data_IF_633879468111
#
_entry.id   IF_633879468111
#
_cell.length_a   1.000
_cell.length_b   1.000
_cell.length_c   1.000
_cell.angle_alpha   90.00
_cell.angle_beta   90.00
_cell.angle_gamma   90.00
#
_symmetry.space_group_name_H-M   'P 1'
#
loop_
_entity.id
_entity.type
_entity.pdbx_description
1 polymer ?
#
# COMPACT_ATOMS: atom_id res chain seq x y z
N UNK A 1 -9.74 12.33 -13.73
CA UNK A 1 -9.12 12.87 -15.43
C UNK A 1 -8.55 11.28 -15.73
N UNK A 2 -7.62 10.36 -14.96
CA UNK A 2 -7.34 9.00 -14.91
C UNK A 2 -8.08 7.93 -15.62
N UNK A 3 -9.78 8.05 -14.92
CA UNK A 3 -10.83 7.08 -15.46
C UNK A 3 -10.52 6.99 -16.56
N UNK A 4 -10.58 8.46 -17.01
CA UNK A 4 -11.65 8.85 -18.65
C UNK A 4 -9.88 8.65 -19.74
N UNK A 5 -9.01 8.30 -19.24
CA UNK A 5 -8.00 8.03 -20.03
C UNK A 5 -7.58 6.03 -20.01
N UNK A 6 -7.50 5.65 -19.38
CA UNK A 6 -7.35 4.81 -18.70
C UNK A 6 -8.27 3.59 -19.36
N UNK A 7 -9.84 3.49 -19.43
CA UNK A 7 -10.65 2.68 -19.90
C UNK A 7 -10.57 2.94 -21.37
N UNK A 8 -10.88 3.43 -22.03
CA UNK A 8 -10.41 3.64 -23.91
C UNK A 8 -8.98 2.27 -23.86
N UNK A 9 -7.91 2.58 -23.75
CA UNK A 9 -6.47 2.47 -23.79
C UNK A 9 -6.94 0.85 -23.33
N UNK A 10 -7.48 0.19 -21.83
CA UNK A 10 -7.47 -0.87 -21.86
C UNK A 10 -8.32 -1.94 -22.78
N UNK A 11 -9.33 -0.99 -23.65
CA UNK A 11 -9.54 -1.76 -24.72
C UNK A 11 -8.96 -1.98 -25.83
N UNK A 12 -7.95 -0.97 -26.14
CA UNK A 12 -6.53 -1.28 -26.86
C UNK A 12 -5.57 -2.38 -26.80
N UNK A 13 -5.52 -2.33 -25.63
CA UNK A 13 -4.98 -3.80 -24.96
C UNK A 13 -5.69 -4.60 -25.16
N UNK A 14 -6.29 -4.66 -24.46
CA UNK A 14 -7.50 -5.85 -24.55
C UNK A 14 -8.01 -6.64 -26.22
N UNK A 15 -7.76 -5.31 -26.71
CA UNK A 15 -8.08 -5.85 -28.41
C UNK A 15 -6.49 -6.59 -28.93
N UNK A 16 -5.53 -6.04 -28.44
CA UNK A 16 -4.09 -6.40 -28.59
C UNK A 16 -3.48 -8.02 -28.51
N UNK A 17 -4.35 -8.52 -27.00
CA UNK A 17 -3.96 -9.41 -26.64
C UNK A 17 -5.03 -10.49 -26.74
N UNK A 18 -6.05 -10.17 -27.59
CA UNK A 18 -7.49 -11.06 -27.45
C UNK A 18 -8.71 -11.22 -26.17
N UNK A 19 -8.46 -10.27 -25.43
CA UNK A 19 -8.77 -10.44 -24.19
C UNK A 19 -10.61 -10.52 -24.50
N UNK A 20 -11.23 -10.70 -24.07
CA UNK A 20 -12.75 -10.96 -24.25
C UNK A 20 -13.36 -10.06 -23.19
N UNK A 21 -12.46 -10.17 -21.79
CA UNK A 21 -13.68 -9.32 -20.66
C UNK A 21 -12.44 -8.05 -20.24
N UNK A 22 -12.99 -6.61 -19.87
CA UNK A 22 -12.01 -5.79 -18.74
C UNK A 22 -12.86 -5.82 -17.13
N UNK A 23 -11.67 -5.98 -16.59
CA UNK A 23 -12.60 -6.29 -15.27
C UNK A 23 -11.65 -4.64 -14.71
N UNK A 24 -12.56 -3.81 -13.64
CA UNK A 24 -11.96 -2.43 -12.94
C UNK A 24 -12.11 -3.33 -11.92
N UNK A 25 -11.42 -3.52 -10.53
CA UNK A 25 -11.72 -3.41 -9.04
C UNK A 25 -11.61 -2.35 -8.66
N UNK A 26 -12.30 -1.57 -7.80
CA UNK A 26 -12.54 -0.24 -7.55
C UNK A 26 -12.40 -1.03 -5.47
N UNK A 27 -11.87 -0.48 -4.78
CA UNK A 27 -11.89 -0.30 -3.54
C UNK A 27 -13.21 0.76 -2.50
N UNK A 28 -13.83 0.70 -2.00
CA UNK A 28 -14.60 0.92 -0.91
C UNK A 28 -15.01 2.74 -1.41
N UNK A 29 -14.47 3.17 -2.58
CA UNK A 29 -14.82 4.64 -2.73
C UNK A 29 -15.61 4.94 -3.90
N UNK A 30 -17.04 5.37 -3.48
CA UNK A 30 -17.70 5.75 -4.63
C UNK A 30 -17.76 6.65 -5.47
N UNK A 31 -16.77 7.36 -5.89
CA UNK A 31 -16.48 8.76 -6.29
C UNK A 31 -15.79 7.88 -7.48
N UNK A 32 -15.07 6.97 -7.27
CA UNK A 32 -14.10 6.53 -7.78
C UNK A 32 -15.34 5.29 -8.83
N UNK A 33 -15.69 4.68 -8.03
CA UNK A 33 -17.13 3.78 -8.96
C UNK A 33 -17.46 4.31 -9.89
N UNK A 34 -18.41 5.22 -9.65
CA UNK A 34 -19.24 6.67 -10.47
C UNK A 34 -18.21 6.56 -11.39
N UNK A 35 -17.11 7.12 -11.06
CA UNK A 35 -16.25 7.45 -12.18
C UNK A 35 -16.00 6.78 -13.36
N UNK A 36 -15.40 5.63 -12.95
CA UNK A 36 -15.48 4.29 -13.63
C UNK A 36 -16.45 3.93 -14.39
N UNK A 37 -17.84 4.03 -13.93
CA UNK A 37 -18.65 3.82 -14.84
C UNK A 37 -19.45 4.22 -15.18
N UNK A 38 -18.72 5.84 -15.55
CA UNK A 38 -18.95 7.12 -16.30
C UNK A 38 -18.30 6.84 -17.54
N UNK A 39 -16.79 6.94 -16.81
CA UNK A 39 -16.09 6.26 -18.27
C UNK A 39 -16.22 5.19 -19.14
N UNK A 40 -16.94 4.42 -18.62
CA UNK A 40 -17.34 2.90 -19.80
C UNK A 40 -18.64 3.81 -20.12
N UNK A 41 -19.45 3.91 -19.52
CA UNK A 41 -20.54 4.78 -19.98
C UNK A 41 -20.63 5.37 -21.28
N UNK A 42 -19.53 6.80 -21.58
CA UNK A 42 -18.94 7.53 -22.66
C UNK A 42 -18.35 6.87 -23.76
N UNK A 43 -18.12 5.01 -23.65
CA UNK A 43 -17.91 4.54 -24.39
C UNK A 43 -18.47 3.27 -25.12
N UNK A 44 -19.31 3.30 -26.06
CA UNK A 44 -20.66 2.69 -26.52
C UNK A 44 -20.00 1.22 -26.91
N UNK A 45 -18.95 1.07 -27.22
CA UNK A 45 -17.76 -0.53 -27.24
C UNK A 45 -17.52 -1.56 -26.49
N UNK A 46 -17.33 -0.36 -25.10
CA UNK A 46 -17.15 -0.75 -23.74
C UNK A 46 -17.68 -1.59 -22.91
N UNK A 47 -19.20 -0.84 -22.82
CA UNK A 47 -20.10 -1.20 -22.23
C UNK A 47 -20.70 -3.12 -22.32
N UNK A 48 -20.34 -3.14 -23.57
CA UNK A 48 -20.53 -4.97 -24.41
C UNK A 48 -19.29 -5.69 -22.98
N UNK A 49 -18.04 -5.43 -22.58
CA UNK A 49 -17.32 -6.06 -22.28
C UNK A 49 -16.37 -5.10 -21.05
N UNK A 50 -16.75 -3.93 -20.38
CA UNK A 50 -16.19 -3.75 -19.52
C UNK A 50 -17.18 -3.85 -18.50
N UNK A 51 -16.90 -4.36 -17.15
CA UNK A 51 -17.74 -4.26 -15.84
C UNK A 51 -16.98 -3.48 -14.72
N UNK A 52 -17.13 -2.84 -13.60
CA UNK A 52 -16.97 -2.21 -12.42
C UNK A 52 -17.41 -3.28 -11.34
N UNK A 53 -15.98 -3.89 -10.20
CA UNK A 53 -16.35 -4.55 -9.64
C UNK A 53 -15.89 -4.00 -8.24
N UNK A 54 -16.51 -3.56 -7.44
CA UNK A 54 -16.47 -3.20 -6.11
C UNK A 54 -16.32 -3.92 -4.91
N UNK A 55 -14.62 -3.48 -4.65
CA UNK A 55 -14.07 -4.54 -3.49
C UNK A 55 -13.99 -3.78 -2.23
N UNK A 56 -13.92 -4.73 -0.98
CA UNK A 56 -14.25 -3.77 0.21
C UNK A 56 -12.79 -3.10 0.37
N UNK A 57 -13.02 -2.04 1.17
CA UNK A 57 -12.02 -0.77 1.99
C UNK A 57 -11.18 -1.65 2.29
N UNK A 58 -10.33 -2.26 1.92
CA UNK A 58 -9.16 -2.83 3.22
C UNK A 58 -7.91 -2.88 2.48
N UNK A 59 -6.88 -2.54 3.38
CA UNK A 59 -5.71 -2.17 2.71
C UNK A 59 -5.35 -3.55 1.99
N UNK A 60 -5.28 -4.64 2.19
CA UNK A 60 -5.14 -6.21 1.86
C UNK A 60 -5.75 -6.06 0.24
N UNK A 61 -6.92 -5.53 0.04
CA UNK A 61 -8.00 -5.83 -1.10
C UNK A 61 -7.19 -5.53 -2.24
N UNK A 62 -6.25 -4.95 -2.30
CA UNK A 62 -5.11 -3.59 -3.29
C UNK A 62 -4.10 -4.91 -3.61
N UNK A 63 -4.35 -6.09 -3.06
CA UNK A 63 -3.05 -6.80 -3.07
C UNK A 63 -3.48 -7.84 -4.66
N UNK A 64 -2.60 -8.10 -5.53
CA UNK A 64 -2.57 -9.08 -6.92
C UNK A 64 -3.94 -10.30 -6.75
N UNK A 65 -3.41 -11.17 -6.07
CA UNK A 65 -4.21 -11.98 -5.95
C UNK A 65 -5.65 -12.09 -4.83
N UNK A 66 -5.71 -11.06 -4.27
CA UNK A 66 -6.93 -10.41 -2.98
C UNK A 66 -7.67 -10.25 -4.10
N UNK A 67 -7.37 -9.58 -5.16
CA UNK A 67 -8.15 -8.98 -6.19
C UNK A 67 -8.65 -9.68 -7.08
N UNK A 68 -7.67 -10.64 -7.77
CA UNK A 68 -8.35 -11.64 -8.43
C UNK A 68 -9.49 -12.48 -7.61
N UNK A 69 -9.25 -13.13 -6.67
CA UNK A 69 -10.06 -13.93 -5.85
C UNK A 69 -11.59 -13.23 -5.38
N UNK A 70 -11.17 -10.96 -5.06
CA UNK A 70 -12.25 -10.69 -5.29
C UNK A 70 -13.58 -10.71 -6.34
N UNK A 71 -12.95 -10.51 -7.47
CA UNK A 71 -13.18 -10.31 -8.74
C UNK A 71 -13.81 -11.72 -9.07
N UNK A 72 -13.29 -12.94 -8.75
CA UNK A 72 -13.91 -14.07 -8.82
C UNK A 72 -15.30 -14.84 -7.62
N UNK A 73 -15.58 -14.04 -6.98
CA UNK A 73 -16.48 -13.72 -5.70
C UNK A 73 -16.27 -14.44 -4.75
N UNK A 74 -15.28 -14.66 -4.02
CA UNK A 74 -13.88 -15.32 -3.23
C UNK A 74 -13.91 -14.27 -2.23
N UNK A 75 -13.69 -14.70 -0.98
CA UNK A 75 -13.57 -13.15 -0.02
C UNK A 75 -12.05 -12.82 -0.25
N UNK A 76 -11.65 -11.68 -0.51
CA UNK A 76 -10.53 -10.61 -1.22
C UNK A 76 -9.28 -10.61 0.00
N UNK A 77 -8.85 -11.82 -0.35
CA UNK A 77 -7.36 -12.07 0.17
C UNK A 77 -6.45 -12.93 -0.12
N UNK A 78 -5.40 -12.12 -0.18
CA UNK A 78 -4.23 -13.44 -1.24
C UNK A 78 -4.34 -14.69 -0.50
N UNK A 79 -4.30 -15.30 -1.77
CA UNK A 79 -4.01 -17.01 -1.92
C UNK A 79 -3.19 -17.39 -1.12
N UNK A 80 -3.28 -18.51 -0.35
CA UNK A 80 -2.14 -18.90 0.65
C UNK A 80 -0.53 -19.39 0.46
N UNK A 81 -0.67 -19.17 -1.35
CA UNK A 81 0.33 -19.40 -2.13
C UNK A 81 0.27 -18.41 -3.41
N UNK A 82 1.41 -18.61 -4.10
CA UNK A 82 1.83 -17.59 -4.69
C UNK A 82 1.06 -18.23 -6.09
N UNK A 83 0.60 -17.20 -7.08
CA UNK A 83 -0.58 -17.48 -8.21
C UNK A 83 -0.04 -16.47 -8.48
N UNK A 84 -0.04 -16.63 -9.66
CA UNK A 84 0.39 -15.32 -11.02
C UNK A 84 -1.27 -15.97 -11.99
N UNK A 85 -1.84 -13.85 -12.22
CA UNK A 85 -2.58 -13.57 -12.70
C UNK A 85 -2.63 -14.09 -14.29
N UNK A 86 -1.81 -14.14 -14.65
CA UNK A 86 -0.96 -14.59 -15.86
C UNK A 86 -1.35 -16.20 -16.34
N UNK A 87 -1.22 -16.94 -14.96
CA UNK A 87 -2.24 -18.45 -15.13
C UNK A 87 -2.99 -18.79 -15.23
N UNK A 88 -3.33 -18.46 -13.78
CA UNK A 88 -5.05 -18.16 -12.82
C UNK A 88 -5.65 -16.73 -12.42
N UNK A 89 -6.13 -16.51 -13.49
CA UNK A 89 -6.62 -14.58 -12.67
C UNK A 89 -8.33 -14.96 -12.79
N UNK A 90 -9.01 -13.95 -13.48
CA UNK A 90 -10.21 -13.85 -13.42
C UNK A 90 -10.94 -15.05 -14.40
N UNK A 91 -12.09 -15.94 -13.89
CA UNK A 91 -12.94 -16.65 -14.08
C UNK A 91 -11.79 -18.18 -14.29
N UNK A 92 -10.55 -18.10 -13.42
CA UNK A 92 -8.90 -19.17 -13.82
C UNK A 92 -8.65 -19.31 -14.83
N UNK A 93 -9.28 -18.08 -15.97
CA UNK A 93 -7.99 -17.69 -17.21
C UNK A 93 -6.97 -16.60 -16.96
N UNK A 94 -6.16 -16.76 -17.97
CA UNK A 94 -4.96 -16.20 -17.99
C UNK A 94 -5.37 -14.38 -17.83
N UNK A 95 -4.87 -13.65 -17.14
CA UNK A 95 -5.29 -11.83 -17.07
C UNK A 95 -4.01 -11.25 -17.11
N UNK A 96 -3.92 -10.60 -18.09
CA UNK A 96 -3.05 -9.43 -17.42
C UNK A 96 -3.87 -8.32 -16.88
N UNK A 97 -3.08 -8.56 -15.24
CA UNK A 97 -3.31 -6.95 -14.47
C UNK A 97 -2.48 -6.43 -14.31
N UNK A 98 -2.79 -5.31 -14.48
CA UNK A 98 -2.07 -3.82 -14.21
C UNK A 98 -3.09 -3.08 -13.43
N UNK A 99 -2.43 -1.41 -12.93
CA UNK A 99 -2.80 -0.52 -12.33
C UNK A 99 -3.64 0.17 -13.51
N UNK A 100 -4.62 1.30 -12.65
CA UNK A 100 -4.89 2.44 -14.13
C UNK A 100 -3.91 3.39 -13.96
N UNK A 101 -3.08 4.11 -13.27
CA UNK A 101 -1.86 4.84 -14.21
C UNK A 101 -1.11 4.20 -14.99
N UNK A 102 -1.11 2.86 -15.17
CA UNK A 102 -0.30 2.09 -16.05
C UNK A 102 -1.01 2.43 -17.69
N UNK A 103 -2.06 1.57 -17.72
CA UNK A 103 -3.37 2.55 -18.45
C UNK A 103 -3.67 3.94 -19.21
N UNK A 104 -3.30 4.84 -18.24
CA UNK A 104 -3.21 6.49 -18.46
C UNK A 104 -2.04 6.61 -18.99
N UNK A 105 -1.16 5.85 -19.05
CA UNK A 105 0.25 5.94 -19.52
C UNK A 105 0.39 5.89 -20.68
N UNK A 106 -0.24 4.45 -21.15
CA UNK A 106 -0.55 4.13 -22.37
C UNK A 106 -1.39 4.83 -23.47
N UNK A 107 -2.33 5.86 -22.94
CA UNK A 107 -3.47 6.70 -23.44
C UNK A 107 -2.46 8.01 -23.64
N UNK A 108 -1.48 8.25 -23.21
CA UNK A 108 -0.71 9.56 -23.38
C UNK A 108 0.20 9.14 -24.33
N UNK A 109 1.18 7.85 -24.32
CA UNK A 109 1.83 7.16 -25.09
C UNK A 109 1.30 7.46 -26.73
N UNK A 110 -0.41 6.66 -26.30
CA UNK A 110 -0.96 6.70 -27.87
C UNK A 110 -1.37 7.92 -28.27
N UNK A 111 -1.79 8.76 -27.72
CA UNK A 111 -1.78 10.01 -27.94
C UNK A 111 -1.07 10.87 -28.75
N UNK A 112 0.56 11.01 -27.85
CA UNK A 112 1.76 12.02 -28.00
C UNK A 112 2.35 11.37 -29.36
N UNK A 113 2.44 9.59 -29.68
CA UNK A 113 3.07 9.10 -30.06
C UNK A 113 4.57 8.83 -29.22
N UNK A 114 5.49 7.83 -29.74
CA UNK A 114 6.68 7.78 -28.73
C UNK A 114 7.65 8.53 -28.13
N UNK A 115 8.28 9.43 -29.66
CA UNK A 115 8.66 10.68 -29.69
C UNK A 115 8.46 11.56 -28.55
N UNK A 116 7.18 12.32 -28.47
CA UNK A 116 7.13 13.03 -27.72
C UNK A 116 6.95 12.70 -25.95
N UNK A 117 6.46 11.85 -26.77
CA UNK A 117 6.26 10.52 -25.02
C UNK A 117 7.89 10.21 -24.17
N UNK A 118 9.05 10.22 -24.96
CA UNK A 118 9.85 9.84 -24.31
C UNK A 118 10.75 11.64 -24.26
N UNK A 119 10.17 12.78 -25.20
CA UNK A 119 10.38 13.81 -24.48
C UNK A 119 10.48 14.17 -22.94
N UNK A 120 9.87 13.85 -22.40
CA UNK A 120 9.50 13.74 -20.89
C UNK A 120 10.31 12.57 -20.04
N UNK A 121 10.89 13.48 -19.22
CA UNK A 121 11.50 12.22 -17.53
C UNK A 121 12.55 12.04 -18.16
N UNK A 122 12.58 10.95 -17.86
CA UNK A 122 14.86 10.19 -17.98
C UNK A 122 14.52 9.21 -19.12
N UNK A 123 15.83 8.86 -19.88
CA UNK A 123 16.07 8.33 -20.53
C UNK A 123 15.09 6.48 -20.94
N UNK A 124 15.66 6.57 -19.11
CA UNK A 124 15.35 4.69 -19.04
C UNK A 124 13.60 5.18 -18.49
N UNK A 125 13.33 5.79 -18.06
CA UNK A 125 11.72 5.97 -17.10
C UNK A 125 11.28 7.03 -17.97
N UNK A 126 10.86 7.32 -19.35
CA UNK A 126 10.20 8.00 -19.62
C UNK A 126 8.16 8.67 -19.51
N UNK A 127 8.39 9.75 -19.30
CA UNK A 127 6.82 10.07 -19.14
C UNK A 127 7.15 10.54 -17.85
N UNK A 128 5.79 10.90 -17.29
CA UNK A 128 5.35 11.73 -15.79
C UNK A 128 4.83 10.79 -14.79
N UNK A 129 4.86 10.66 -13.22
CA UNK A 129 4.25 10.30 -12.20
C UNK A 129 3.42 11.06 -11.66
N UNK A 130 2.63 10.56 -11.01
CA UNK A 130 1.11 10.78 -10.62
C UNK A 130 2.03 10.74 -8.97
N UNK A 131 1.58 11.98 -8.30
CA UNK A 131 2.49 11.59 -6.62
C UNK A 131 1.40 11.87 -5.69
N UNK A 132 1.24 11.29 -4.89
CA UNK A 132 -0.13 12.11 -3.86
C UNK A 132 0.80 11.94 -2.28
N UNK A 133 1.00 13.79 -2.46
CA UNK A 133 1.87 13.98 -1.21
C UNK A 133 0.78 14.53 -0.17
N UNK A 134 1.28 13.77 1.63
CA UNK A 134 0.27 14.42 2.53
C UNK A 134 1.48 14.31 3.66
N UNK A 135 1.31 13.93 4.62
CA UNK A 135 1.72 14.01 5.79
C UNK A 135 1.89 15.24 6.50
N UNK A 136 2.89 15.75 6.75
CA UNK A 136 3.24 17.26 7.29
C UNK A 136 3.44 18.02 6.30
N UNK A 137 2.57 17.87 4.95
CA UNK A 137 2.68 19.04 4.10
C UNK A 137 1.71 20.20 4.28
N UNK A 138 2.50 21.43 4.53
CA UNK A 138 1.44 22.56 4.65
C UNK A 138 -0.25 22.44 3.04
N UNK A 139 0.29 21.88 2.27
CA UNK A 139 -0.98 21.84 1.16
C UNK A 139 -0.73 20.31 0.55
N UNK A 140 -1.29 19.40 1.23
CA UNK A 140 -1.55 18.50 0.49
C UNK A 140 -1.96 18.41 -0.79
N UNK A 141 -1.19 17.58 -1.54
CA UNK A 141 -1.90 17.62 -2.98
C UNK A 141 -2.00 15.67 -3.89
N UNK A 142 -2.36 16.05 -4.87
CA UNK A 142 -1.29 14.73 -6.11
C UNK A 142 -1.02 15.61 -7.17
N UNK A 143 0.22 15.53 -7.21
CA UNK A 143 0.72 16.09 -8.23
C UNK A 143 1.19 15.46 -9.47
N UNK A 144 1.34 15.90 -10.51
CA UNK A 144 2.06 15.32 -11.66
C UNK A 144 3.62 15.98 -11.90
N UNK A 145 4.55 14.96 -11.96
CA UNK A 145 6.01 15.17 -12.51
C UNK A 145 6.27 14.77 -13.52
N UNK A 146 7.23 14.73 -14.35
CA UNK A 146 8.09 14.42 -15.15
C UNK A 146 9.05 13.15 -14.23
N UNK A 147 9.54 12.04 -14.30
CA UNK A 147 10.25 11.24 -13.66
C UNK A 147 11.51 11.37 -13.53
N UNK A 148 12.25 11.75 -12.66
CA UNK A 148 13.81 12.22 -12.90
C UNK A 148 13.76 13.49 -11.48
N UNK A 149 12.67 14.38 -11.10
CA UNK A 149 12.72 15.54 -10.67
C UNK A 149 13.33 15.04 -10.03
N UNK A 150 14.10 16.32 -9.02
CA UNK A 150 14.58 15.91 -7.21
C UNK A 150 13.45 15.87 -6.46
N UNK A 151 13.17 14.94 -5.31
CA UNK A 151 12.07 15.08 -4.52
C UNK A 151 11.76 15.83 -3.79
N UNK A 152 12.78 17.24 -3.65
CA UNK A 152 12.69 17.96 -2.72
C UNK A 152 11.67 19.06 -4.02
N UNK A 153 11.70 19.47 -5.41
CA UNK A 153 10.88 20.05 -6.07
C UNK A 153 9.63 19.75 -5.96
N UNK A 154 9.07 18.29 -5.43
CA UNK A 154 7.83 17.69 -5.06
C UNK A 154 7.60 18.50 -4.16
N UNK A 155 8.24 18.12 -3.08
CA UNK A 155 8.26 18.81 -1.55
C UNK A 155 7.95 20.32 -1.73
N UNK A 156 8.23 21.12 -2.27
CA UNK A 156 8.29 22.27 -2.58
C UNK A 156 7.33 22.53 -3.19
N UNK A 157 6.63 22.15 -4.20
CA UNK A 157 4.91 22.43 -4.82
C UNK A 157 4.15 21.94 -3.67
N UNK A 158 4.40 21.24 -2.65
CA UNK A 158 3.21 20.72 -1.71
C UNK A 158 3.62 21.74 -0.29
N UNK A 159 4.45 22.65 -0.32
CA UNK A 159 4.61 23.53 1.00
C UNK A 159 5.08 22.50 2.14
N UNK A 160 5.90 21.45 1.75
CA UNK A 160 6.26 20.38 2.62
C UNK A 160 7.82 20.13 2.58
N UNK A 161 8.22 20.64 4.12
CA UNK A 161 9.33 20.47 4.40
C UNK A 161 9.99 18.89 4.91
N UNK A 162 10.98 18.82 4.30
CA UNK A 162 11.58 17.25 4.52
C UNK A 162 11.26 16.77 6.07
N UNK A 163 11.34 17.70 6.83
CA UNK A 163 11.64 17.74 8.55
C UNK A 163 12.34 16.75 8.76
N UNK A 164 11.62 15.66 10.07
CA UNK A 164 12.39 14.09 10.91
C UNK A 164 12.96 12.85 9.69
N UNK A 165 12.19 12.73 8.15
CA UNK A 165 12.46 12.28 7.50
C UNK A 165 11.30 12.29 6.68
N UNK A 166 11.10 11.16 4.95
CA UNK A 166 10.12 11.40 4.37
C UNK A 166 10.16 9.92 3.52
N UNK A 167 8.63 9.53 4.45
CA UNK A 167 7.74 7.99 3.95
C UNK A 167 8.04 8.04 2.14
N UNK A 168 8.21 7.45 1.38
CA UNK A 168 7.92 7.39 0.16
C UNK A 168 7.89 5.89 -0.47
N UNK A 169 6.35 5.71 -1.40
CA UNK A 169 5.84 4.68 -1.33
C UNK A 169 4.89 3.76 -0.61
N UNK A 170 4.52 5.00 0.29
CA UNK A 170 3.05 4.53 0.98
C UNK A 170 3.52 3.60 2.50
N UNK A 171 3.22 2.57 2.81
CA UNK A 171 3.03 1.91 3.87
C UNK A 171 3.57 0.52 4.17
N UNK A 172 3.78 0.56 2.59
CA UNK A 172 4.85 -0.41 1.78
C UNK A 172 6.19 0.38 1.72
N UNK A 173 6.20 1.03 2.02
CA UNK A 173 7.71 1.97 1.27
C UNK A 173 8.58 1.91 2.05
N UNK A 174 9.52 3.02 2.28
CA UNK A 174 10.81 3.13 3.61
C UNK A 174 10.87 4.41 3.84
N UNK A 175 11.16 4.75 4.74
CA UNK A 175 11.46 6.40 5.19
C UNK A 175 13.01 6.48 4.65
N UNK A 176 12.88 7.84 4.01
CA UNK A 176 14.15 8.65 3.89
C UNK A 176 14.49 9.63 5.15
N UNK A 177 15.71 9.64 5.22
CA UNK A 177 16.17 10.83 5.83
C UNK A 177 16.15 11.94 5.45
N UNK A 178 16.39 13.24 5.59
CA UNK A 178 16.10 14.09 4.98
C UNK A 178 16.62 14.78 4.07
N UNK A 179 17.67 14.51 4.77
CA UNK A 179 19.36 14.83 3.75
C UNK A 179 18.83 14.20 2.52
N UNK A 180 18.67 12.74 2.58
CA UNK A 180 19.03 11.92 1.08
C UNK A 180 17.32 12.68 0.43
N UNK A 181 16.43 12.34 0.88
CA UNK A 181 14.72 12.94 0.30
C UNK A 181 15.14 14.16 -0.84
N UNK A 182 16.16 15.18 -0.28
CA UNK A 182 16.32 16.37 -1.02
C UNK A 182 16.68 15.95 -2.06
N UNK A 183 17.80 15.02 -2.13
CA UNK A 183 18.53 14.87 -3.69
C UNK A 183 18.02 13.71 -4.35
N UNK A 184 16.76 12.50 -3.83
CA UNK A 184 16.90 11.46 -4.94
C UNK A 184 15.99 12.16 -5.65
N UNK A 185 16.08 11.59 -7.10
CA UNK A 185 15.58 11.56 -8.12
C UNK A 185 14.11 10.81 -8.27
N UNK A 186 12.87 11.45 -8.37
CA UNK A 186 11.77 10.72 -8.20
C UNK A 186 11.68 9.78 -9.53
N UNK A 187 12.45 8.51 -9.20
CA UNK A 187 12.02 7.62 -10.81
C UNK A 187 12.21 6.16 -9.76
N UNK A 188 11.92 5.20 -10.57
CA UNK A 188 12.50 3.72 -9.80
C UNK A 188 13.69 3.78 -9.76
N UNK A 189 14.87 3.69 -10.58
CA UNK A 189 16.06 4.10 -10.45
C UNK A 189 16.70 4.67 -9.01
N UNK A 190 15.90 5.83 -9.41
CA UNK A 190 16.68 6.80 -8.60
C UNK A 190 16.50 6.43 -7.02
N UNK A 191 14.91 5.93 -6.14
CA UNK A 191 14.80 5.42 -5.27
C UNK A 191 15.62 4.14 -5.12
N UNK A 192 15.56 3.53 -6.21
CA UNK A 192 16.08 1.87 -6.10
C UNK A 192 17.89 1.77 -5.56
N UNK A 193 18.50 3.42 -5.94
CA UNK A 193 20.08 3.63 -5.74
C UNK A 193 19.94 3.63 -4.18
N UNK A 194 18.75 4.03 -3.86
CA UNK A 194 18.62 4.28 -1.83
C UNK A 194 17.93 3.19 -0.98
N UNK A 195 17.77 2.27 -1.85
CA UNK A 195 17.11 1.39 -1.26
C UNK A 195 15.91 1.09 -1.33
N UNK A 196 15.06 2.32 -1.84
CA UNK A 196 13.48 3.03 -2.00
C UNK A 196 12.71 2.18 -3.13
N UNK A 197 11.35 2.54 -3.44
CA UNK A 197 10.77 2.20 -4.36
C UNK A 197 10.07 3.27 -4.46
N UNK A 198 8.97 3.85 -5.51
CA UNK A 198 8.34 4.65 -5.90
C UNK A 198 7.02 3.68 -5.20
N UNK A 199 6.99 2.79 -5.21
CA UNK A 199 5.85 1.86 -5.15
C UNK A 199 3.84 2.92 -5.17
N UNK A 200 3.41 2.96 -4.68
CA UNK A 200 2.34 3.50 -4.86
C UNK A 200 2.10 5.06 -5.26
N UNK A 201 3.26 5.64 -5.43
CA UNK A 201 3.73 7.15 -5.38
C UNK A 201 3.10 7.71 -4.41
N UNK A 202 2.86 7.82 -3.16
CA UNK A 202 2.36 8.47 -2.29
C UNK A 202 4.05 8.27 -1.89
N UNK A 203 4.00 9.92 -1.06
CA UNK A 203 5.16 10.51 -0.40
C UNK A 203 4.66 11.57 1.00
N UNK A 204 4.91 11.29 2.03
CA UNK A 204 4.63 11.49 3.27
C UNK A 204 5.67 12.07 3.77
N UNK A 205 6.04 13.17 4.06
CA UNK A 205 7.02 14.01 4.72
C UNK A 205 6.45 14.22 6.31
N UNK A 206 7.25 13.94 7.16
CA UNK A 206 7.33 14.11 8.73
C UNK A 206 8.02 15.59 9.28
N UNK A 207 7.32 16.32 9.38
CA UNK A 207 7.53 17.55 10.53
C UNK A 207 8.15 17.10 11.84
N UNK A 208 8.68 18.30 12.34
CA UNK A 208 9.63 17.95 14.07
C UNK A 208 8.27 18.03 14.93
N UNK A 209 7.35 18.28 14.53
CA UNK A 209 6.50 18.95 15.60
C UNK A 209 5.48 17.37 16.52
N UNK A 210 5.68 16.19 15.51
CA UNK A 210 4.63 14.88 16.12
C UNK A 210 6.02 13.82 16.83
N UNK A 211 5.71 13.19 17.44
CA UNK A 211 6.55 11.50 17.68
C UNK A 211 6.85 10.84 16.33
N UNK A 212 7.57 10.95 15.68
CA UNK A 212 8.34 9.96 14.35
C UNK A 212 7.70 8.39 14.84
N UNK A 213 8.31 7.95 16.03
CA UNK A 213 8.14 6.24 16.03
C UNK A 213 6.46 6.15 16.66
N UNK A 214 6.05 7.25 17.45
CA UNK A 214 4.47 6.97 17.85
C UNK A 214 3.62 6.59 16.46
N UNK A 215 4.14 7.64 15.77
CA UNK A 215 3.43 7.31 13.73
C UNK A 215 3.70 6.36 13.37
N UNK A 216 4.75 5.36 13.61
CA UNK A 216 4.96 4.24 13.26
C UNK A 216 4.32 3.70 13.61
N UNK A 217 4.82 3.77 15.10
CA UNK A 217 3.62 2.19 16.03
C UNK A 217 2.13 2.11 15.56
N UNK A 218 1.19 3.69 14.81
CA UNK A 218 0.31 3.75 14.93
C UNK A 218 0.09 2.81 13.49
N UNK A 219 0.75 3.37 12.40
CA UNK A 219 0.73 2.78 11.40
C UNK A 219 1.41 1.24 11.12
N UNK A 220 1.94 0.75 11.98
CA UNK A 220 2.19 -0.70 12.37
C UNK A 220 0.74 -2.11 12.65
N UNK A 221 0.96 -0.97 13.59
CA UNK A 221 -1.11 -1.69 14.04
C UNK A 221 -1.75 -1.63 13.49
N UNK A 222 -2.24 -0.31 12.39
CA UNK A 222 -3.49 -0.91 11.52
C UNK A 222 -2.61 -1.46 10.82
N UNK A 223 -1.67 -1.90 10.17
CA UNK A 223 -1.31 -2.87 8.86
C UNK A 223 -1.20 -3.85 9.42
N UNK A 224 -1.43 -4.55 10.92
CA UNK A 224 -0.94 -5.78 11.59
C UNK A 224 -2.67 -6.34 11.15
N UNK A 225 -3.93 -5.00 11.87
CA UNK A 225 -5.12 -5.31 11.58
C UNK A 225 -5.62 -5.50 9.98
N UNK A 226 -5.00 -5.00 9.17
CA UNK A 226 -5.37 -5.02 7.89
C UNK A 226 -4.75 -6.05 7.28
N UNK A 227 -4.08 -7.18 7.62
CA UNK A 227 -3.40 -8.34 7.30
C UNK A 227 -4.88 -9.23 6.99
N UNK A 228 -4.31 -10.48 5.96
CA UNK A 228 -5.32 -11.81 5.79
C UNK A 228 -5.25 -12.55 6.72
N UNK A 229 -4.25 -12.38 7.65
CA UNK A 229 -4.13 -13.39 9.04
C UNK A 229 -3.90 -14.76 8.79
N UNK A 230 -3.80 -15.21 7.30
CA UNK A 230 -3.46 -16.89 6.98
C UNK A 230 -2.11 -17.13 7.32
N UNK A 231 -1.11 -16.45 7.02
CA UNK A 231 0.23 -16.78 7.38
C UNK A 231 0.85 -16.82 8.74
N UNK A 232 1.74 -17.24 9.40
CA UNK A 232 2.74 -17.03 10.99
C UNK A 232 2.80 -16.06 10.86
N UNK A 233 3.62 -15.16 9.75
CA UNK A 233 3.91 -13.72 9.53
C UNK A 233 2.83 -12.65 9.93
N UNK A 234 1.59 -12.73 9.48
CA UNK A 234 0.96 -12.05 9.73
C UNK A 234 -0.01 -11.98 10.72
N UNK A 235 -0.39 -13.40 11.50
CA UNK A 235 -0.67 -13.89 12.45
C UNK A 235 0.04 -13.67 14.01
N UNK A 236 1.15 -13.64 13.74
CA UNK A 236 1.81 -14.05 14.79
C UNK A 236 3.05 -12.77 14.54
N UNK A 237 3.51 -12.48 13.46
CA UNK A 237 4.91 -11.36 13.73
C UNK A 237 4.30 -10.20 13.33
N UNK A 238 3.53 -10.09 12.60
CA UNK A 238 2.83 -8.50 12.30
C UNK A 238 2.17 -7.92 13.78
N UNK A 239 1.42 -8.46 14.16
CA UNK A 239 1.30 -8.48 15.88
C UNK A 239 1.80 -8.19 16.97
N UNK A 240 3.24 -9.00 16.99
CA UNK A 240 4.10 -9.04 17.85
C UNK A 240 5.38 -7.77 17.08
N UNK A 241 5.53 -7.00 16.16
CA UNK A 241 5.89 -6.02 15.91
C UNK A 241 5.63 -5.04 16.34
N UNK A 242 3.72 -4.96 16.09
CA UNK A 242 3.11 -3.91 16.58
C UNK A 242 3.21 -3.50 18.24
N UNK A 243 3.40 -4.50 18.82
CA UNK A 243 3.20 -4.56 20.08
C UNK A 243 4.36 -4.11 20.64
N UNK A 244 5.67 -4.44 20.30
CA UNK A 244 7.21 -4.36 20.36
C UNK A 244 7.20 -2.60 20.17
N UNK A 245 6.38 -2.02 19.34
CA UNK A 245 6.66 -0.64 18.53
C UNK A 245 5.74 0.06 19.95
N UNK A 246 4.40 -0.05 20.45
CA UNK A 246 3.73 0.01 21.60
C UNK A 246 4.64 0.31 22.40
N UNK A 247 4.66 -0.59 23.23
CA UNK A 247 5.70 -0.77 24.22
C UNK A 247 6.86 -0.06 24.63
N UNK A 248 7.69 0.23 23.06
CA UNK A 248 8.63 1.62 23.05
C UNK A 248 8.09 2.75 23.18
N UNK A 249 7.29 2.75 22.79
CA UNK A 249 6.57 4.25 23.07
C UNK A 249 5.81 5.03 24.08
N UNK A 250 5.26 3.99 24.72
CA UNK A 250 4.78 4.03 26.16
C UNK A 250 5.65 3.96 27.07
N UNK A 251 7.39 3.96 27.34
CA UNK A 251 7.89 3.59 27.63
C UNK A 251 8.11 1.84 28.79
N UNK A 252 7.13 1.66 28.49
CA UNK A 252 7.16 0.32 29.27
C UNK A 252 8.39 -1.01 29.01
N UNK A 253 8.77 -0.38 28.07
CA UNK A 253 9.29 -1.78 27.32
C UNK A 253 10.88 -1.42 26.69
N UNK A 254 11.64 -0.18 26.43
CA UNK A 254 13.04 -0.04 26.52
C UNK A 254 13.81 -0.40 25.66
N UNK A 255 15.02 -1.11 26.16
CA UNK A 255 15.91 -1.82 24.74
C UNK A 255 15.53 -3.27 24.78
N UNK A 256 14.22 -3.99 25.42
CA UNK A 256 14.28 -5.06 25.81
C UNK A 256 12.71 -4.83 24.39
N UNK A 257 12.18 -4.07 24.33
CA UNK A 257 10.99 -3.86 23.56
C UNK A 257 11.61 -3.85 21.73
N UNK A 258 12.52 -2.88 21.86
CA UNK A 258 13.41 -3.02 20.65
C UNK A 258 14.01 -4.07 19.69
N UNK A 259 14.83 -4.53 20.66
CA UNK A 259 15.59 -6.19 20.72
C UNK A 259 14.38 -7.03 19.96
N UNK A 260 12.81 -7.13 20.76
CA UNK A 260 11.33 -7.95 20.06
C UNK A 260 11.00 -7.54 18.86
N UNK A 261 11.17 -5.89 18.61
CA UNK A 261 10.93 -5.40 17.01
C UNK A 261 11.70 -5.87 16.28
N UNK A 262 13.13 -5.71 16.14
CA UNK A 262 13.73 -6.29 15.40
C UNK A 262 13.70 -7.72 15.28
N UNK A 263 14.02 -8.87 16.04
CA UNK A 263 13.68 -10.00 16.04
C UNK A 263 12.20 -10.52 15.70
N UNK A 264 11.44 -10.02 15.41
CA UNK A 264 10.20 -10.54 15.21
C UNK A 264 10.33 -10.35 13.67
N UNK A 265 10.67 -8.53 13.13
CA UNK A 265 10.61 -8.02 12.15
C UNK A 265 11.69 -8.99 11.14
N UNK A 266 13.27 -9.60 11.47
CA UNK A 266 13.82 -10.42 10.92
C UNK A 266 13.03 -11.94 10.71
N UNK A 267 12.26 -12.19 11.79
CA UNK A 267 11.51 -13.29 11.47
C UNK A 267 10.03 -13.66 10.79
N UNK A 268 9.95 -12.38 10.24
CA UNK A 268 8.73 -12.34 9.64
C UNK A 268 9.23 -12.12 8.08
N UNK A 269 10.50 -11.46 7.63
CA UNK A 269 11.09 -11.11 6.64
C UNK A 269 11.17 -12.20 5.59
N UNK A 270 10.20 -12.15 4.42
CA UNK A 270 10.40 -13.37 3.26
C UNK A 270 9.64 -14.97 3.91
N UNK A 271 8.91 -14.80 4.59
CA UNK A 271 8.52 -15.75 5.18
C UNK A 271 7.05 -15.33 4.87
N UNK A 272 6.42 -14.82 4.46
CA UNK A 272 4.80 -14.08 3.94
C UNK A 272 4.17 -14.99 3.11
N UNK A 273 3.03 -15.45 2.65
CA UNK A 273 2.16 -15.85 1.87
C UNK A 273 2.36 -14.61 0.56
N UNK A 274 2.35 -13.52 1.06
CA UNK A 274 2.41 -12.56 -0.17
C UNK A 274 3.15 -11.54 0.58
N UNK A 275 3.61 -10.16 -0.22
CA UNK A 275 4.45 -9.15 0.04
C UNK A 275 4.49 -8.34 1.57
N UNK A 276 3.09 -8.31 1.68
CA UNK A 276 2.63 -7.34 2.85
C UNK A 276 3.31 -7.31 4.62
N UNK A 277 3.46 -8.67 5.07
CA UNK A 277 4.69 -9.09 5.45
C UNK A 277 5.97 -8.19 5.69
N UNK A 278 6.50 -8.28 4.05
CA UNK A 278 7.92 -7.52 4.06
C UNK A 278 7.85 -6.37 3.81
N UNK A 279 6.62 -5.41 3.49
CA UNK A 279 6.27 -4.10 3.19
C UNK A 279 6.53 -3.76 4.23
N UNK A 280 5.70 -4.14 5.93
CA UNK A 280 5.25 -3.83 7.13
C UNK A 280 6.71 -3.73 7.68
N UNK A 281 7.53 -5.07 7.25
CA UNK A 281 8.78 -5.13 8.16
C UNK A 281 9.67 -3.94 7.04
N UNK A 282 9.96 -3.52 6.46
CA UNK A 282 10.69 -2.47 5.28
C UNK A 282 10.21 -0.78 5.88
N UNK A 283 9.10 -0.78 6.05
CA UNK A 283 8.28 0.17 6.84
C UNK A 283 8.91 0.92 7.99
N UNK A 284 9.02 -0.09 8.95
CA UNK A 284 9.42 -0.31 10.43
C UNK A 284 10.93 -0.02 10.38
N UNK A 285 11.36 -1.34 10.15
CA UNK A 285 12.96 -1.00 9.72
C UNK A 285 13.89 0.29 9.78
N UNK A 286 12.93 0.36 8.47
CA UNK A 286 13.57 1.89 7.58
C UNK A 286 13.47 3.17 8.84
N UNK A 287 12.39 2.94 9.41
CA UNK A 287 12.20 3.95 10.57
C UNK A 287 12.92 3.74 11.88
N UNK A 288 13.17 2.97 12.30
CA UNK A 288 14.40 2.95 13.23
C UNK A 288 15.76 2.93 13.03
N UNK A 289 15.87 2.77 11.24
CA UNK A 289 17.13 3.40 11.29
C UNK A 289 17.27 4.84 11.05
N UNK A 290 16.51 5.79 10.43
CA UNK A 290 16.28 6.99 10.09
C UNK A 290 16.11 7.86 11.74
N UNK A 291 15.16 7.63 12.11
CA UNK A 291 14.80 8.43 13.44
C UNK A 291 15.28 7.63 14.97
N UNK A 292 16.84 7.72 14.78
CA UNK A 292 18.28 7.06 15.33
C UNK A 292 17.99 7.78 16.93
N UNK A 293 17.82 9.33 16.54
CA UNK A 293 17.66 10.12 18.36
C UNK A 293 16.44 9.98 18.87
N UNK A 294 14.92 9.84 18.26
CA UNK A 294 13.89 9.46 18.78
C UNK A 294 14.50 8.34 19.49
N UNK A 295 14.87 7.05 18.88
CA UNK A 295 14.38 5.98 19.07
C UNK A 295 15.79 5.79 20.47
N UNK A 296 16.87 6.14 20.32
CA UNK A 296 17.83 6.58 21.55
C UNK A 296 16.77 7.23 22.87
N UNK A 297 15.92 8.38 22.64
CA UNK A 297 15.14 8.78 23.78
C UNK A 297 13.88 7.87 24.21
N UNK A 298 13.19 6.98 23.88
CA UNK A 298 12.53 6.10 23.90
C UNK A 298 13.25 4.93 24.73
N UNK A 299 14.27 4.53 24.20
CA UNK A 299 14.95 3.61 24.61
C UNK A 299 15.70 3.64 26.02
N UNK A 300 15.96 4.85 26.39
CA UNK A 300 16.99 5.76 27.69
C UNK A 300 16.34 5.98 28.41
N UNK A 301 15.38 7.12 27.87
CA UNK A 301 14.43 8.34 28.89
C UNK A 301 12.54 7.96 28.43
N UNK A 302 12.40 7.04 27.77
CA UNK A 302 10.92 5.88 27.78
C UNK A 302 9.89 7.47 27.20
N UNK A 303 10.72 8.26 26.92
CA UNK A 303 9.73 9.59 25.84
C UNK A 303 10.83 10.36 24.87
N UNK A 304 10.48 10.41 23.53
CA UNK A 304 11.37 12.14 23.22
C UNK A 304 10.51 13.06 23.62
N UNK A 305 9.69 13.10 24.15
CA UNK A 305 9.38 14.55 24.28
C UNK A 305 7.87 15.06 23.86
N UNK A 306 7.94 14.24 22.19
CA UNK A 306 6.67 15.42 21.40
C UNK A 306 5.78 14.16 21.24
N UNK A 307 4.72 14.76 21.33
CA UNK A 307 3.73 14.06 20.83
C UNK A 307 3.30 13.36 19.89
N UNK A 308 2.30 12.15 19.87
CA UNK A 308 1.62 11.84 18.64
C UNK A 308 0.35 12.31 17.99
N UNK A 309 0.72 12.98 17.01
CA UNK A 309 -0.09 13.70 16.31
C UNK A 309 -1.31 13.47 15.27
N UNK A 310 -0.82 12.14 14.71
CA UNK A 310 -2.06 11.29 13.57
C UNK A 310 -1.40 11.80 12.36
N UNK A 311 -0.18 12.22 11.93
CA UNK A 311 -0.01 12.99 11.02
C UNK A 311 0.08 11.83 9.25
N UNK A 312 0.53 10.72 10.12
CA UNK A 312 0.19 10.21 9.44
C UNK A 312 -1.14 9.66 9.01
N UNK A 313 -1.96 9.97 7.86
CA UNK A 313 -2.76 9.39 7.24
C UNK A 313 -3.16 8.30 7.49
N UNK A 314 -5.04 7.80 8.46
CA UNK A 314 -5.64 6.39 8.48
C UNK A 314 -6.54 6.49 7.49
N UNK A 315 -6.96 5.41 6.91
CA UNK A 315 -8.53 5.62 6.49
C UNK A 315 -9.51 6.20 8.02
N UNK A 316 -10.46 6.77 7.77
CA UNK A 316 -11.43 7.37 8.66
C UNK A 316 -12.31 6.34 8.28
N UNK A 317 -12.51 5.10 8.72
CA UNK A 317 -13.83 4.30 8.10
C UNK A 317 -15.23 4.46 9.22
N UNK A 318 -15.99 4.15 9.00
CA UNK A 318 -17.25 4.05 10.24
C UNK A 318 -16.37 3.09 10.87
N UNK A 319 -16.60 3.67 12.70
CA UNK A 319 -16.13 2.93 13.81
C UNK A 319 -16.42 1.56 13.52
N UNK A 320 -15.04 0.98 13.43
CA UNK A 320 -15.09 -0.92 13.20
C UNK A 320 -16.28 -0.97 14.34
N UNK A 321 -17.24 -1.15 13.53
CA UNK A 321 -18.47 -2.62 14.73
C UNK A 321 -17.10 -3.51 15.12
N UNK A 322 -16.68 -3.83 16.48
CA UNK A 322 -15.81 -4.58 16.51
C UNK A 322 -16.61 -6.06 16.14
N UNK A 323 -16.23 -6.79 15.12
CA UNK A 323 -17.19 -7.97 14.34
C UNK A 323 -16.19 -8.67 15.29
N UNK A 324 -16.85 -9.35 15.75
CA UNK A 324 -16.49 -10.20 17.09
C UNK A 324 -16.35 -11.38 16.08
N UNK A 325 -15.22 -11.90 15.88
CA UNK A 325 -14.60 -12.70 15.35
C UNK A 325 -14.74 -13.91 15.99
N UNK A 326 -15.18 -15.16 15.89
CA UNK A 326 -15.42 -16.42 16.76
C UNK A 326 -13.55 -16.66 16.72
N UNK A 327 -12.84 -16.82 17.40
CA UNK A 327 -11.75 -17.43 17.37
C UNK A 327 -11.68 -18.80 17.88
N UNK A 328 -12.04 -20.13 17.28
CA UNK A 328 -11.71 -21.34 17.73
C UNK A 328 -9.73 -21.38 18.14
N UNK A 329 -9.68 -21.97 19.39
CA UNK A 329 -8.72 -22.59 20.35
C UNK A 329 -8.36 -23.57 19.90
N UNK A 330 -7.37 -24.34 18.33
CA UNK A 330 -7.15 -25.01 18.05
C UNK A 330 -6.22 -25.74 18.66
N UNK A 331 -6.17 -25.92 20.03
CA UNK A 331 -5.26 -26.60 21.05
C UNK A 331 -6.42 -27.32 22.12
N UNK A 332 -7.55 -26.64 21.98
CA UNK A 332 -8.43 -27.42 22.60
C UNK A 332 -9.93 -27.80 21.81
N UNK A 333 -9.66 -28.04 20.47
CA UNK A 333 -10.78 -28.19 19.31
C UNK A 333 -10.38 -29.91 19.28
N UNK A 334 -11.27 -30.60 19.61
CA UNK A 334 -11.11 -32.04 18.87
C UNK A 334 -11.54 -31.97 18.14
N UNK A 335 -11.74 -31.04 16.68
CA UNK A 335 -11.97 -31.51 15.43
C UNK A 335 -13.66 -32.36 15.27
N UNK A 336 -14.72 -32.13 16.66
CA UNK A 336 -15.73 -32.84 16.35
C UNK A 336 -16.64 -32.12 15.34
N UNK A 337 -16.47 -31.35 14.45
CA UNK A 337 -17.43 -30.75 13.63
C UNK A 337 -18.48 -30.03 13.90
N UNK A 338 -19.07 -30.48 15.16
CA UNK A 338 -20.28 -29.52 15.72
C UNK A 338 -20.69 -28.36 15.39
N UNK A 339 -19.64 -27.43 15.54
CA UNK A 339 -19.66 -26.38 15.36
C UNK A 339 -19.50 -25.52 13.86
N UNK A 340 -19.33 -26.49 12.70
CA UNK A 340 -19.69 -26.08 11.53
C UNK A 340 -21.36 -26.57 10.67
N UNK A 341 -21.60 -27.46 11.95
CA UNK A 341 -23.44 -27.49 11.58
C UNK A 341 -24.26 -26.42 12.38
N UNK A 342 -23.90 -26.26 13.20
CA UNK A 342 -24.44 -24.84 14.31
C UNK A 342 -24.58 -23.59 13.72
N UNK A 343 -23.28 -23.36 13.01
CA UNK A 343 -22.80 -22.03 12.45
C UNK A 343 -22.23 -22.03 11.37
N UNK A 344 -22.49 -22.81 10.04
CA UNK A 344 -22.32 -23.03 9.10
C UNK A 344 -21.72 -21.86 8.46
N UNK A 345 -22.25 -20.49 8.52
CA UNK A 345 -21.84 -19.58 7.62
C UNK A 345 -21.17 -18.66 8.63
N UNK A 346 -19.99 -19.47 8.92
CA UNK A 346 -18.79 -18.78 9.85
C UNK A 346 -18.19 -19.50 10.25
N UNK A 347 -18.19 -21.19 9.94
CA UNK A 347 -17.02 -22.20 10.27
C UNK A 347 -17.46 -22.93 8.84
N UNK A 348 -16.17 -23.09 7.93
CA UNK A 348 -16.12 -23.99 7.21
C UNK A 348 -15.44 -25.31 7.32
#
# INVERSE_FOLDING_TARGET
>A
FVPLAAVPEAALVAEAIGAEEIVIGVAGNELANRSMEAAIAAEPGLRKIARVVQMPDRFISGESGALVRGINGKRPVPPGRKVLASDFGVADLPTLLSNTSTFAQLAVLALLGPERFAAVGTPEEPGTVLLSVGGSASQPAVVEVPTGVPLAAVLDICQAPAGDGVLVGGYHGMWLPAGTAYVVPVSREGLAAVGGTLGSGIVLPLGDGTCPLGEVSRIASYLAGESAGQCGPCKLGLPSIARALAALIDGSGGIEALDLARRSAAGVAGRGACSHPDGVTRFVLSALDVFTEDLAAHVFHSSCGRPVRGVLPLPTGPEQEEQQHLVVDWTRCHGHGLCAHLVPEIIH
#
